data_IF_363805569550
#
_entry.id   IF_363805569550
#
_cell.length_a   1.000
_cell.length_b   1.000
_cell.length_c   1.000
_cell.angle_alpha   90.00
_cell.angle_beta   90.00
_cell.angle_gamma   90.00
#
_symmetry.space_group_name_H-M   'P 1'
#
loop_
_entity.id
_entity.type
_entity.pdbx_description
1 polymer ?
#
# COMPACT_ATOMS: atom_id res chain seq x y z
N UNK A 1 -8.22 22.68 -29.84
CA UNK A 1 -6.98 21.66 -29.61
C UNK A 1 -7.83 20.68 -28.01
N UNK A 2 -8.21 19.72 -28.54
CA UNK A 2 -8.79 18.74 -27.54
C UNK A 2 -7.64 18.26 -26.06
N UNK A 3 -8.03 18.14 -25.11
CA UNK A 3 -6.77 18.20 -23.90
C UNK A 3 -6.43 16.98 -24.22
N UNK A 4 -5.30 16.89 -23.71
CA UNK A 4 -4.53 15.14 -24.09
C UNK A 4 -5.26 14.22 -23.23
N UNK A 5 -5.84 12.95 -24.00
CA UNK A 5 -6.48 12.02 -23.25
C UNK A 5 -5.46 11.42 -22.32
N UNK A 6 -6.13 11.37 -21.36
CA UNK A 6 -5.71 10.90 -19.69
C UNK A 6 -4.87 9.62 -20.30
N UNK A 7 -3.78 8.89 -19.85
CA UNK A 7 -3.20 7.63 -19.96
C UNK A 7 -4.02 7.54 -19.02
N UNK A 8 -4.52 5.13 -19.52
CA UNK A 8 -5.66 4.56 -18.70
C UNK A 8 -4.73 4.00 -17.68
N UNK A 9 -5.22 3.55 -16.66
CA UNK A 9 -4.59 3.05 -15.70
C UNK A 9 -4.56 1.80 -15.43
N UNK A 10 -3.61 0.73 -14.92
CA UNK A 10 -3.67 -0.56 -15.23
C UNK A 10 -4.61 -1.18 -14.96
N UNK A 11 -5.06 -0.97 -14.00
CA UNK A 11 -7.06 -1.83 -14.01
C UNK A 11 -7.95 -1.61 -15.33
N UNK A 12 -7.97 0.07 -15.80
CA UNK A 12 -8.46 0.12 -17.15
C UNK A 12 -7.71 -0.35 -18.45
N UNK A 13 -6.57 -0.98 -18.51
CA UNK A 13 -5.55 -1.34 -19.11
C UNK A 13 -6.24 -3.15 -19.59
N UNK A 14 -7.01 -3.78 -18.54
CA UNK A 14 -7.12 -4.70 -18.68
C UNK A 14 -8.64 -5.25 -17.92
N UNK A 15 -9.61 -4.89 -18.50
CA UNK A 15 -11.09 -4.99 -18.39
C UNK A 15 -11.74 -6.23 -18.43
N UNK A 16 -10.60 -7.21 -19.39
CA UNK A 16 -11.39 -8.36 -19.56
C UNK A 16 -12.05 -9.23 -18.66
N UNK A 17 -12.83 -10.21 -19.01
CA UNK A 17 -13.76 -10.97 -18.13
C UNK A 17 -13.24 -12.44 -18.21
N UNK A 18 -13.07 -13.13 -17.60
CA UNK A 18 -12.09 -14.29 -17.38
C UNK A 18 -12.43 -14.96 -18.92
N UNK A 19 -13.33 -15.06 -19.47
CA UNK A 19 -13.29 -15.98 -20.46
C UNK A 19 -12.34 -15.16 -21.54
N UNK A 20 -12.55 -14.09 -22.08
CA UNK A 20 -11.37 -13.19 -23.09
C UNK A 20 -9.96 -13.07 -22.48
N UNK A 21 -9.97 -12.69 -21.25
CA UNK A 21 -8.56 -12.78 -20.49
C UNK A 21 -8.00 -14.66 -20.71
N UNK A 22 -8.50 -15.68 -20.68
CA UNK A 22 -7.82 -16.58 -21.19
C UNK A 22 -8.21 -17.16 -22.61
N UNK A 23 -8.53 -16.50 -23.53
CA UNK A 23 -8.35 -16.21 -25.28
C UNK A 23 -7.35 -15.74 -25.12
N UNK A 24 -6.96 -14.18 -24.69
CA UNK A 24 -5.63 -13.96 -24.58
C UNK A 24 -4.57 -14.38 -24.78
N UNK A 25 -4.58 -14.98 -23.43
CA UNK A 25 -3.50 -15.85 -22.83
C UNK A 25 -3.06 -17.00 -24.20
N UNK A 26 -4.09 -17.90 -24.08
CA UNK A 26 -3.66 -19.05 -25.21
C UNK A 26 -3.30 -18.22 -26.52
N UNK A 27 -2.93 -16.99 -26.80
CA UNK A 27 -2.80 -16.06 -27.97
C UNK A 27 -1.23 -15.45 -27.53
N UNK A 28 -1.24 -15.23 -26.63
CA UNK A 28 0.27 -14.50 -25.60
C UNK A 28 1.38 -15.30 -25.87
N UNK A 29 1.16 -16.72 -25.11
CA UNK A 29 1.94 -17.67 -24.21
C UNK A 29 2.38 -18.22 -25.73
N UNK A 30 1.84 -18.61 -26.42
CA UNK A 30 3.02 -19.84 -27.55
C UNK A 30 3.44 -18.67 -28.48
N UNK A 31 3.35 -17.16 -28.41
CA UNK A 31 4.29 -16.69 -28.85
C UNK A 31 5.18 -16.14 -28.27
N UNK A 32 5.52 -15.88 -26.88
CA UNK A 32 6.55 -15.51 -26.15
C UNK A 32 7.50 -17.11 -26.44
N UNK A 33 6.48 -18.44 -26.45
CA UNK A 33 7.31 -19.57 -26.40
C UNK A 33 8.30 -19.77 -28.09
N UNK A 34 7.69 -19.54 -28.84
CA UNK A 34 8.33 -18.98 -30.14
C UNK A 34 9.19 -18.34 -31.00
N UNK A 35 9.16 -17.26 -30.12
CA UNK A 35 10.18 -16.44 -29.92
C UNK A 35 11.32 -16.47 -28.67
N UNK A 36 11.50 -17.70 -27.95
CA UNK A 36 12.08 -18.08 -26.63
C UNK A 36 12.56 -16.99 -25.79
N UNK A 37 10.91 -16.27 -25.19
CA UNK A 37 10.72 -15.09 -24.45
C UNK A 37 10.24 -15.63 -23.35
N UNK A 38 11.38 -15.70 -22.38
CA UNK A 38 11.18 -16.07 -20.49
C UNK A 38 9.55 -15.33 -19.95
N UNK A 39 8.40 -16.52 -19.43
CA UNK A 39 7.07 -16.12 -19.27
C UNK A 39 7.49 -15.79 -17.95
N UNK A 40 7.80 -14.46 -17.62
CA UNK A 40 7.83 -13.18 -16.14
C UNK A 40 6.91 -12.70 -16.27
N UNK A 41 6.52 -11.65 -15.43
CA UNK A 41 5.00 -10.83 -15.62
C UNK A 41 5.50 -9.71 -16.37
N UNK A 42 6.68 -9.17 -16.63
CA UNK A 42 6.87 -8.06 -17.60
C UNK A 42 6.86 -7.93 -19.05
N UNK A 43 6.99 -9.58 -19.91
CA UNK A 43 7.43 -10.24 -20.58
C UNK A 43 5.59 -10.47 -20.99
N UNK A 44 4.95 -11.04 -20.17
CA UNK A 44 3.47 -11.75 -19.96
C UNK A 44 2.79 -10.17 -20.53
N UNK A 45 2.98 -9.74 -19.50
CA UNK A 45 2.10 -8.19 -19.96
C UNK A 45 2.30 -7.57 -21.18
N UNK A 46 3.95 -7.27 -21.58
CA UNK A 46 3.82 -7.02 -23.07
C UNK A 46 3.15 -7.91 -24.40
N UNK A 47 3.30 -8.94 -24.12
CA UNK A 47 3.04 -9.62 -24.98
C UNK A 47 1.25 -10.24 -25.07
N UNK A 48 0.41 -9.84 -23.85
CA UNK A 48 -0.73 -10.17 -23.42
C UNK A 48 -1.38 -8.65 -24.59
N UNK A 49 -1.11 -7.28 -24.07
CA UNK A 49 -1.01 -5.77 -24.29
C UNK A 49 -1.06 -6.26 -25.83
N UNK A 50 -0.10 -6.90 -26.60
CA UNK A 50 0.15 -7.37 -27.93
C UNK A 50 -0.63 -8.06 -28.56
N UNK A 51 -1.42 -8.96 -28.14
CA UNK A 51 -2.04 -9.66 -28.21
C UNK A 51 -3.75 -9.44 -28.97
N UNK A 52 -3.74 -8.51 -27.59
CA UNK A 52 -5.14 -7.52 -27.43
C UNK A 52 -5.09 -6.91 -28.63
N UNK A 53 -3.94 -6.17 -29.49
CA UNK A 53 -3.84 -5.26 -30.65
C UNK A 53 -4.61 -4.03 -30.35
N UNK A 54 -5.17 -3.44 -29.01
CA UNK A 54 -5.23 -1.86 -28.45
C UNK A 54 -4.28 -1.10 -28.75
N UNK A 55 -2.57 -1.52 -29.00
CA UNK A 55 -1.61 -0.57 -28.51
C UNK A 55 -0.71 -0.64 -30.54
N UNK A 56 -1.11 0.14 -31.17
CA UNK A 56 -0.44 -0.21 -32.52
C UNK A 56 1.16 0.10 -32.14
N UNK A 57 1.33 1.47 -31.30
CA UNK A 57 2.77 1.36 -31.44
C UNK A 57 3.56 0.76 -30.30
N UNK A 58 2.69 -0.51 -29.61
CA UNK A 58 3.65 -1.72 -29.10
C UNK A 58 3.77 -2.22 -29.91
N UNK A 59 2.87 -2.97 -30.48
CA UNK A 59 2.87 -4.17 -31.52
C UNK A 59 3.76 -3.87 -33.08
N UNK A 60 3.88 -2.65 -33.28
CA UNK A 60 5.18 -2.29 -34.53
C UNK A 60 6.95 -2.47 -33.72
N UNK A 61 7.08 -2.16 -32.47
CA UNK A 61 8.24 -2.22 -31.70
C UNK A 61 8.53 -3.98 -31.62
N UNK A 62 7.57 -4.60 -31.23
CA UNK A 62 7.58 -5.59 -30.67
C UNK A 62 8.26 -6.63 -31.98
N UNK A 63 7.37 -6.70 -32.77
CA UNK A 63 7.70 -6.97 -34.41
C UNK A 63 8.92 -6.86 -34.57
N UNK A 64 9.16 -5.55 -34.73
CA UNK A 64 10.53 -5.41 -35.19
C UNK A 64 11.76 -5.78 -34.12
N UNK A 65 11.63 -6.20 -32.80
CA UNK A 65 12.63 -5.91 -32.11
C UNK A 65 12.77 -8.38 -32.11
N UNK A 66 11.55 -8.87 -32.48
CA UNK A 66 11.36 -10.25 -32.98
C UNK A 66 12.67 -10.72 -34.19
N UNK A 67 12.33 -9.17 -35.21
CA UNK A 67 13.19 -9.10 -36.32
C UNK A 67 14.69 -9.17 -35.90
N UNK A 68 14.48 -8.08 -35.19
CA UNK A 68 16.29 -7.57 -35.19
C UNK A 68 17.26 -8.20 -34.13
N UNK A 69 16.60 -9.46 -33.84
CA UNK A 69 17.00 -10.10 -32.48
C UNK A 69 16.42 -11.23 -32.24
N UNK A 70 18.02 -12.32 -32.13
CA UNK A 70 17.85 -13.97 -31.56
C UNK A 70 17.07 -13.69 -30.21
N UNK A 71 17.07 -13.18 -29.44
CA UNK A 71 16.71 -13.26 -28.15
C UNK A 71 16.05 -11.61 -27.70
N UNK A 72 15.25 -11.44 -26.75
CA UNK A 72 14.65 -10.45 -26.06
C UNK A 72 15.24 -9.68 -25.06
N UNK A 73 15.99 -8.67 -25.17
CA UNK A 73 16.58 -8.02 -24.71
C UNK A 73 15.73 -7.66 -23.26
N UNK A 74 15.85 -7.99 -22.01
CA UNK A 74 15.52 -7.92 -20.95
C UNK A 74 15.11 -5.70 -20.39
N UNK A 75 16.21 -5.36 -20.53
CA UNK A 75 16.49 -3.91 -20.47
C UNK A 75 15.16 -3.43 -21.88
N UNK A 76 15.29 -3.75 -22.55
CA UNK A 76 14.29 -3.17 -23.78
C UNK A 76 12.79 -3.44 -23.19
N UNK A 77 12.38 -4.89 -22.76
CA UNK A 77 11.58 -4.99 -21.85
C UNK A 77 10.73 -4.35 -20.83
N UNK A 78 11.58 -3.72 -20.27
CA UNK A 78 11.82 -3.29 -19.09
C UNK A 78 11.42 -1.53 -19.65
N UNK A 79 11.81 -1.28 -20.70
CA UNK A 79 11.59 -0.08 -21.30
C UNK A 79 10.44 0.40 -21.80
N UNK A 80 9.82 -0.65 -22.80
CA UNK A 80 8.50 -0.91 -23.51
C UNK A 80 7.25 -1.04 -22.06
N UNK A 81 7.53 -1.43 -21.42
CA UNK A 81 7.00 -2.04 -20.03
C UNK A 81 5.92 -0.54 -19.26
N UNK A 82 7.88 0.19 -18.99
CA UNK A 82 7.11 1.83 -18.47
C UNK A 82 6.47 2.67 -19.66
N UNK A 83 6.94 2.43 -20.78
CA UNK A 83 6.28 3.38 -21.86
C UNK A 83 5.03 3.12 -22.16
N UNK A 84 4.22 1.60 -21.84
CA UNK A 84 3.14 1.25 -22.71
C UNK A 84 2.18 0.64 -21.46
N UNK A 85 2.49 -0.17 -20.55
CA UNK A 85 2.09 -0.89 -19.68
C UNK A 85 1.59 0.46 -18.08
N UNK A 86 2.78 0.69 -17.51
CA UNK A 86 2.76 1.69 -16.57
C UNK A 86 2.38 2.93 -16.75
N UNK A 87 2.26 3.63 -17.68
CA UNK A 87 2.44 4.82 -18.24
C UNK A 87 1.52 5.81 -17.46
N UNK A 88 0.39 5.26 -17.37
CA UNK A 88 -0.74 5.84 -16.84
C UNK A 88 -0.25 6.09 -15.35
N UNK A 89 0.29 5.49 -14.79
CA UNK A 89 0.36 5.23 -13.28
C UNK A 89 1.83 6.54 -13.02
N UNK A 90 2.71 6.66 -13.78
CA UNK A 90 4.01 7.35 -13.99
C UNK A 90 3.38 8.74 -13.95
N UNK A 91 2.59 8.93 -15.33
CA UNK A 91 2.13 10.14 -15.12
C UNK A 91 1.12 10.88 -14.16
N UNK A 92 0.30 10.08 -13.83
CA UNK A 92 -0.94 10.35 -12.85
C UNK A 92 0.32 10.43 -11.49
N UNK A 93 1.45 9.93 -11.00
CA UNK A 93 2.38 9.94 -10.02
C UNK A 93 2.87 11.68 -10.17
N UNK A 94 3.80 11.63 -11.40
CA UNK A 94 3.78 13.22 -11.76
C UNK A 94 3.32 13.89 -12.03
N UNK A 95 2.09 14.06 -12.02
CA UNK A 95 0.78 14.94 -12.12
C UNK A 95 0.69 15.30 -11.02
N UNK A 96 0.35 14.50 -9.51
CA UNK A 96 0.23 14.78 -7.99
C UNK A 96 1.02 15.77 -7.98
N UNK A 97 2.77 14.98 -7.79
CA UNK A 97 4.10 15.45 -7.59
C UNK A 97 3.75 16.97 -8.16
N UNK A 98 3.50 17.14 -9.04
CA UNK A 98 3.42 18.63 -9.22
C UNK A 98 2.71 19.60 -9.07
N UNK A 99 1.25 18.99 -8.73
CA UNK A 99 0.22 19.46 -8.04
C UNK A 99 0.41 20.11 -6.44
N UNK A 100 1.59 19.20 -5.59
CA UNK A 100 2.09 19.79 -4.46
C UNK A 100 3.15 21.03 -4.89
N UNK A 101 4.11 20.86 -5.62
CA UNK A 101 4.99 21.64 -5.79
C UNK A 101 4.00 23.01 -6.32
N UNK A 102 2.99 23.20 -7.36
CA UNK A 102 2.69 24.54 -7.86
C UNK A 102 1.79 25.11 -6.30
N UNK A 103 0.80 24.06 -5.72
CA UNK A 103 0.39 24.44 -4.47
C UNK A 103 1.54 25.16 -3.12
N UNK A 104 3.18 24.89 -2.90
CA UNK A 104 3.86 25.25 -2.42
C UNK A 104 4.22 26.57 -2.83
N UNK A 105 4.27 26.92 -4.44
CA UNK A 105 4.70 28.04 -4.71
C UNK A 105 3.66 28.61 -5.21
N UNK A 106 2.41 28.86 -4.96
CA UNK A 106 1.35 29.37 -5.27
C UNK A 106 1.45 30.21 -3.14
N UNK A 107 1.66 29.06 -2.25
CA UNK A 107 1.75 29.84 -0.54
C UNK A 107 2.77 30.48 -0.60
N UNK A 108 3.78 30.14 -0.98
CA UNK A 108 5.09 31.09 -1.00
C UNK A 108 4.56 32.77 -1.62
N UNK A 109 4.16 32.57 -2.77
CA UNK A 109 4.08 34.01 -3.40
C UNK A 109 2.97 34.99 -2.48
N UNK A 110 1.66 34.21 -1.96
CA UNK A 110 0.84 34.67 -1.47
C UNK A 110 1.56 35.21 -0.04
N UNK A 111 2.00 34.61 0.63
CA UNK A 111 3.18 34.97 1.59
C UNK A 111 3.90 36.20 1.69
N UNK A 112 4.44 36.35 0.50
CA UNK A 112 5.19 37.58 0.10
C UNK A 112 4.51 38.36 -0.65
N UNK A 113 3.42 38.15 -1.31
CA UNK A 113 2.69 39.47 -0.88
C UNK A 113 1.76 40.40 0.22
N UNK A 114 1.46 39.46 0.85
CA UNK A 114 0.71 39.80 2.04
C UNK A 114 1.81 40.45 2.76
N UNK A 115 3.05 39.66 3.16
CA UNK A 115 4.43 40.70 4.22
C UNK A 115 4.37 41.79 3.09
N UNK A 116 4.28 42.25 1.62
CA UNK A 116 4.59 43.56 1.35
C UNK A 116 3.47 44.60 1.63
N UNK A 117 2.31 43.77 1.86
CA UNK A 117 1.16 44.45 1.83
C UNK A 117 1.15 45.28 3.17
N UNK A 118 1.34 44.18 4.18
CA UNK A 118 1.89 45.06 5.99
C UNK A 118 2.82 45.90 5.73
N UNK A 119 3.79 45.64 4.55
CA UNK A 119 4.91 46.76 5.12
C UNK A 119 4.50 48.22 4.44
N UNK A 120 3.49 48.21 3.33
CA UNK A 120 3.32 49.19 2.56
C UNK A 120 2.17 50.07 3.61
N UNK A 121 1.30 49.56 4.49
CA UNK A 121 0.46 49.61 5.51
C UNK A 121 1.55 50.31 6.80
N UNK A 122 2.54 49.86 6.95
CA UNK A 122 3.11 50.23 7.74
C UNK A 122 3.48 51.54 8.00
N UNK A 123 3.78 51.69 6.69
CA UNK A 123 4.84 52.41 5.35
C UNK A 123 3.81 53.93 5.69
N UNK A 124 2.41 53.94 5.50
CA UNK A 124 1.30 54.80 5.39
C UNK A 124 1.37 55.35 6.78
N UNK A 125 1.02 54.35 8.54
CA UNK A 125 1.09 54.29 9.48
C UNK A 125 1.97 55.20 10.00
N UNK A 126 3.11 55.01 9.53
CA UNK A 126 4.35 56.19 9.92
C UNK A 126 4.17 57.65 9.39
N UNK A 127 4.10 57.46 7.67
CA UNK A 127 3.63 58.61 7.00
C UNK A 127 2.45 59.56 8.11
N UNK A 128 1.60 59.25 8.30
CA UNK A 128 0.18 59.91 8.93
C UNK A 128 1.02 59.89 10.65
N UNK A 129 1.58 59.18 11.15
CA UNK A 129 1.76 59.49 12.35
C UNK A 129 2.60 60.66 12.44
N UNK A 130 3.92 60.89 11.54
CA UNK A 130 4.61 62.04 11.05
C UNK A 130 4.09 63.31 11.01
N UNK A 131 2.92 63.09 10.18
CA UNK A 131 2.01 64.49 9.70
C UNK A 131 1.00 65.22 10.74
N UNK A 132 1.00 64.15 11.88
CA UNK A 132 0.04 64.49 12.61
C UNK A 132 0.95 65.30 13.91
N UNK A 133 2.78 64.96 14.16
CA UNK A 133 2.96 65.78 14.75
C UNK A 133 3.57 67.41 14.26
N UNK A 134 3.50 67.60 13.42
CA UNK A 134 3.84 69.09 12.75
C UNK A 134 2.28 69.87 13.26
N UNK A 135 2.92 71.44 13.60
CA UNK A 135 2.25 71.94 13.92
C UNK A 135 1.06 72.92 13.59
N UNK A 136 1.23 72.57 11.74
CA UNK A 136 0.67 73.45 11.09
C UNK A 136 -0.71 71.97 10.26
N UNK A 137 -1.39 71.74 10.28
CA UNK A 137 -2.28 70.88 9.86
C UNK A 137 -3.34 71.56 9.25
N UNK A 138 -2.88 71.77 8.10
CA UNK A 138 -4.31 72.15 7.10
C UNK A 138 -4.54 70.98 6.05
N UNK A 139 -4.07 69.85 6.52
CA UNK A 139 -4.51 68.90 5.65
C UNK A 139 -4.51 67.63 6.44
N UNK A 140 -5.43 67.74 7.36
CA UNK A 140 -5.52 66.68 8.44
C UNK A 140 -6.58 65.75 7.67
N UNK A 141 -7.70 66.28 7.14
CA UNK A 141 -8.93 65.45 6.29
C UNK A 141 -7.95 64.36 4.91
N UNK A 142 -6.80 64.98 4.32
CA UNK A 142 -6.32 63.80 3.50
C UNK A 142 -6.01 62.94 3.89
N UNK A 143 -4.64 62.77 5.14
CA UNK A 143 -4.30 62.26 5.57
C UNK A 143 -4.79 60.98 6.47
N UNK A 144 -6.27 61.33 6.87
CA UNK A 144 -6.94 60.04 7.60
C UNK A 144 -8.07 59.80 6.51
N UNK A 145 -8.21 60.21 4.65
CA UNK A 145 -8.59 59.16 4.27
C UNK A 145 -7.48 58.54 3.46
N UNK A 146 -6.31 58.81 3.31
CA UNK A 146 -4.96 58.09 2.78
C UNK A 146 -4.96 56.72 3.99
N UNK A 147 -5.28 56.66 5.37
CA UNK A 147 -4.80 55.92 6.22
C UNK A 147 -6.37 54.87 6.48
N UNK A 148 -7.49 55.52 5.74
CA UNK A 148 -9.01 54.80 5.62
C UNK A 148 -8.47 54.05 5.04
N UNK A 149 -8.35 54.32 3.58
CA UNK A 149 -8.01 53.40 1.99
C UNK A 149 -7.01 52.52 2.73
N UNK A 150 -6.06 52.76 2.85
CA UNK A 150 -4.73 51.64 3.56
C UNK A 150 -5.29 50.58 4.03
N UNK A 151 -5.95 51.09 5.35
CA UNK A 151 -6.34 50.39 6.06
C UNK A 151 -7.91 49.11 5.63
N UNK A 152 -8.65 49.71 4.54
CA UNK A 152 -9.11 49.00 3.70
C UNK A 152 -8.68 47.93 2.88
N UNK A 153 -7.64 48.45 1.98
CA UNK A 153 -6.76 47.18 1.29
C UNK A 153 -6.36 46.37 1.74
N UNK A 154 -5.33 46.74 3.08
CA UNK A 154 -4.88 45.56 4.23
C UNK A 154 -6.07 44.96 4.14
N UNK A 155 -6.91 44.79 4.70
CA UNK A 155 -8.23 43.88 5.45
C UNK A 155 -8.69 43.50 4.01
N UNK A 156 -8.50 44.08 3.13
CA UNK A 156 -9.01 43.18 1.61
C UNK A 156 -8.19 42.29 1.37
N UNK A 157 -6.98 42.75 1.56
CA UNK A 157 -5.62 41.38 1.42
C UNK A 157 -5.51 40.24 2.11
N UNK A 158 -5.64 40.38 3.66
CA UNK A 158 -5.51 40.02 4.42
C UNK A 158 -7.03 38.69 4.58
N UNK A 159 -7.81 38.86 3.82
CA UNK A 159 -9.48 38.34 3.83
C UNK A 159 -9.04 37.34 3.08
N UNK A 160 -8.37 37.56 1.57
CA UNK A 160 -8.08 36.98 0.49
C UNK A 160 -7.37 35.78 0.92
N UNK A 161 -6.18 36.11 1.78
CA UNK A 161 -4.62 35.29 2.11
C UNK A 161 -5.34 34.19 3.11
N UNK A 162 -6.42 34.75 3.86
CA UNK A 162 -7.33 33.37 4.94
C UNK A 162 -7.67 32.74 3.92
N UNK A 163 -8.63 32.93 2.99
CA UNK A 163 -9.44 32.36 2.03
C UNK A 163 -8.80 31.19 1.17
N UNK A 164 -7.91 31.44 0.54
CA UNK A 164 -6.09 30.37 -0.12
C UNK A 164 -5.81 29.81 0.95
N UNK A 165 -5.68 30.15 2.67
CA UNK A 165 -4.76 29.70 2.93
C UNK A 165 -5.68 28.28 3.67
N UNK A 166 -7.19 28.65 3.45
CA UNK A 166 -8.08 27.84 4.04
C UNK A 166 -8.15 26.54 3.07
N UNK A 167 -7.96 26.76 1.53
CA UNK A 167 -7.87 26.33 0.58
C UNK A 167 -6.92 24.72 0.19
N UNK A 168 -5.76 25.91 0.78
CA UNK A 168 -4.74 25.13 0.68
C UNK A 168 -4.60 24.18 1.74
N UNK A 169 -4.76 24.29 2.70
CA UNK A 169 -5.09 23.25 3.67
C UNK A 169 -5.84 22.15 3.64
N UNK A 170 -7.43 22.40 2.71
CA UNK A 170 -8.51 21.48 2.63
C UNK A 170 -7.32 20.94 1.62
N UNK A 171 -6.75 21.00 0.03
CA UNK A 171 -6.25 20.18 -0.89
C UNK A 171 -4.97 19.35 0.07
N UNK A 172 -4.34 19.93 1.05
CA UNK A 172 -3.25 19.37 2.04
C UNK A 172 -3.54 18.16 2.47
N UNK A 173 -5.50 18.23 3.17
CA UNK A 173 -5.47 16.75 3.67
C UNK A 173 -5.77 16.26 2.56
N UNK A 174 -7.14 16.80 1.36
CA UNK A 174 -7.45 16.04 0.39
C UNK A 174 -5.92 14.64 0.21
N UNK A 175 -4.91 15.28 0.11
CA UNK A 175 -4.17 14.34 -0.93
C UNK A 175 -3.04 13.98 0.10
N UNK A 176 -3.00 14.43 1.45
CA UNK A 176 -2.53 13.04 2.67
C UNK A 176 -3.41 12.02 2.65
N UNK A 177 -4.94 11.84 2.46
CA UNK A 177 -6.21 10.73 2.55
C UNK A 177 -5.59 9.86 1.23
N UNK A 178 -5.61 10.63 0.28
CA UNK A 178 -5.67 9.52 -1.10
C UNK A 178 -3.86 9.12 -0.93
N UNK A 179 -2.88 9.21 -0.38
CA UNK A 179 -1.76 8.76 0.81
C UNK A 179 -1.89 8.09 0.84
N UNK A 180 -2.97 7.94 2.21
CA UNK A 180 -2.79 6.76 3.81
C UNK A 180 -3.84 5.93 2.96
N UNK A 181 -4.58 6.04 1.71
CA UNK A 181 -5.45 4.82 1.11
C UNK A 181 -4.20 4.26 0.04
N UNK A 182 -3.07 5.06 -0.40
CA UNK A 182 -2.49 3.98 -1.16
C UNK A 182 -1.47 3.24 -0.38
N UNK A 183 -1.23 3.67 0.29
CA UNK A 183 -0.52 2.89 1.59
C UNK A 183 -1.17 1.72 2.00
N UNK A 184 -2.26 1.93 2.41
CA UNK A 184 -3.08 0.89 2.95
C UNK A 184 -3.00 -0.15 2.36
N UNK A 185 -4.09 0.11 0.95
CA UNK A 185 -4.17 -0.59 -0.61
C UNK A 185 -2.72 -1.54 -0.91
N UNK A 186 -1.34 -0.74 -0.73
CA UNK A 186 -0.08 -1.20 -0.59
C UNK A 186 0.64 -2.26 0.14
N UNK A 187 -0.21 -1.86 1.83
CA UNK A 187 0.32 -2.58 2.81
C UNK A 187 -0.72 -3.61 3.25
N UNK A 188 -1.58 -3.54 3.28
CA UNK A 188 -2.87 -4.23 3.89
C UNK A 188 -3.37 -5.11 2.74
N UNK A 189 -4.08 -6.30 2.98
CA UNK A 189 -5.22 -7.33 2.36
C UNK A 189 -6.27 -7.06 2.76
N UNK A 190 -6.78 -6.82 1.57
CA UNK A 190 -8.05 -6.22 1.63
C UNK A 190 -9.04 -6.79 2.24
N UNK A 191 -9.22 -7.81 2.33
CA UNK A 191 -10.41 -8.61 2.65
C UNK A 191 -10.32 -9.11 4.62
N UNK A 192 -8.82 -9.18 4.83
CA UNK A 192 -8.39 -9.27 6.22
C UNK A 192 -8.29 -8.16 6.99
N UNK A 193 -7.90 -7.26 6.32
CA UNK A 193 -6.86 -5.82 7.00
C UNK A 193 -5.85 -6.21 8.02
N UNK A 194 -5.25 -6.93 8.03
CA UNK A 194 -3.99 -7.43 8.16
C UNK A 194 -3.07 -7.48 7.47
N UNK A 195 -1.78 -7.05 7.91
CA UNK A 195 -0.52 -6.77 6.33
C UNK A 195 -0.58 -7.48 5.13
N UNK A 196 -0.17 -7.98 3.67
CA UNK A 196 -0.33 -8.12 3.07
C UNK A 196 1.15 -9.15 3.01
N UNK A 197 1.13 -10.03 2.45
CA UNK A 197 2.96 -10.98 1.63
C UNK A 197 3.64 -10.06 1.38
N UNK A 198 3.57 -9.13 0.46
CA UNK A 198 4.62 -7.88 0.05
C UNK A 198 5.49 -7.40 1.56
N UNK A 199 4.14 -6.95 2.09
CA UNK A 199 4.49 -5.48 2.96
C UNK A 199 4.88 -6.80 4.59
N UNK A 200 4.82 -8.08 4.76
CA UNK A 200 5.24 -8.80 6.05
C UNK A 200 6.39 -9.31 5.22
N UNK A 201 6.78 -9.19 3.93
CA UNK A 201 8.30 -10.05 3.33
C UNK A 201 9.19 -9.06 3.50
N UNK A 202 8.76 -7.99 3.22
CA UNK A 202 10.20 -6.47 3.49
C UNK A 202 10.09 -5.96 4.54
N UNK A 203 9.12 -6.69 5.50
CA UNK A 203 9.27 -6.10 6.52
C UNK A 203 10.21 -6.96 7.64
N UNK A 204 9.97 -8.36 7.52
CA UNK A 204 10.55 -9.35 8.28
C UNK A 204 12.29 -9.66 7.71
N UNK A 205 12.19 -8.90 6.25
CA UNK A 205 13.84 -9.33 6.13
C UNK A 205 14.42 -7.65 6.66
N UNK A 206 13.51 -6.19 7.24
CA UNK A 206 14.21 -5.24 7.21
C UNK A 206 14.76 -5.54 9.12
N UNK A 207 13.53 -6.58 9.91
CA UNK A 207 13.65 -6.90 11.44
C UNK A 207 14.91 -7.50 11.01
N UNK A 208 15.02 -8.64 10.47
CA UNK A 208 16.90 -9.80 10.46
C UNK A 208 17.29 -9.23 10.33
N UNK A 209 17.93 -8.00 9.22
CA UNK A 209 18.78 -7.41 9.04
C UNK A 209 19.61 -6.80 9.98
N UNK A 210 18.29 -6.08 11.44
CA UNK A 210 19.17 -4.81 12.17
C UNK A 210 19.27 -5.73 13.21
N UNK A 211 18.18 -6.82 14.01
CA UNK A 211 17.97 -6.97 15.12
C UNK A 211 17.34 -8.29 15.39
N UNK A 212 17.70 -9.23 15.12
CA UNK A 212 17.19 -10.85 14.44
C UNK A 212 16.99 -11.43 16.45
N UNK A 213 17.33 -10.79 17.48
CA UNK A 213 17.07 -11.32 19.32
C UNK A 213 16.12 -11.32 19.24
N UNK A 214 15.37 -11.99 19.92
CA UNK A 214 13.88 -12.20 20.32
C UNK A 214 13.03 -11.56 19.18
N UNK A 215 13.10 -12.43 18.16
CA UNK A 215 12.29 -12.29 17.08
C UNK A 215 11.67 -13.77 16.67
N UNK A 216 10.30 -13.96 17.28
CA UNK A 216 9.49 -15.38 16.77
C UNK A 216 8.78 -14.96 15.19
N UNK A 217 8.89 -16.48 14.44
CA UNK A 217 7.87 -16.36 13.14
C UNK A 217 6.56 -17.39 13.58
N UNK A 218 5.27 -16.83 13.84
CA UNK A 218 4.02 -18.12 13.76
C UNK A 218 3.76 -18.26 12.53
N UNK A 219 3.45 -19.46 11.75
CA UNK A 219 3.13 -19.36 10.48
C UNK A 219 1.35 -19.83 11.28
N UNK A 220 0.37 -19.64 10.43
CA UNK A 220 -1.21 -20.34 11.00
C UNK A 220 -1.98 -20.57 9.50
N UNK A 221 -2.26 -21.33 9.73
CA UNK A 221 -3.02 -21.92 8.42
C UNK A 221 -4.66 -22.99 9.12
N UNK A 222 -5.66 -22.21 8.38
CA UNK A 222 -7.36 -22.71 8.90
C UNK A 222 -7.27 -24.43 8.44
N UNK A 223 -7.62 -24.90 9.32
CA UNK A 223 -7.52 -26.32 8.67
C UNK A 223 -8.81 -26.71 8.02
N UNK A 224 -9.09 -27.85 7.03
CA UNK A 224 -9.62 -27.72 6.12
C UNK A 224 -10.61 -26.94 5.25
N UNK A 225 -9.84 -25.83 5.25
CA UNK A 225 -10.60 -24.60 4.65
C UNK A 225 -11.44 -24.55 3.48
N UNK A 226 -10.36 -25.31 2.85
CA UNK A 226 -10.97 -25.83 1.12
C UNK A 226 -12.57 -26.56 1.03
N UNK A 227 -12.35 -27.76 2.03
CA UNK A 227 -13.37 -28.31 2.35
C UNK A 227 -14.58 -27.79 3.04
N UNK A 228 -14.32 -26.97 3.75
CA UNK A 228 -15.72 -25.62 4.42
C UNK A 228 -15.94 -24.67 3.03
N UNK A 229 -15.25 -24.33 1.87
CA UNK A 229 -15.16 -23.48 1.07
C UNK A 229 -16.80 -24.31 0.10
N UNK A 230 -15.57 -25.51 -0.14
CA UNK A 230 -16.69 -26.87 -0.94
C UNK A 230 -18.33 -26.99 -0.61
N UNK A 231 -18.29 -26.56 0.81
CA UNK A 231 -19.33 -27.22 1.79
C UNK A 231 -20.24 -25.76 1.63
N UNK A 232 -19.68 -24.82 1.98
CA UNK A 232 -20.28 -23.68 2.24
C UNK A 232 -20.75 -22.28 1.54
N UNK A 233 -19.41 -22.39 0.82
CA UNK A 233 -19.22 -21.76 -0.56
C UNK A 233 -18.53 -20.43 0.02
N UNK A 234 -17.68 -19.79 -1.03
CA UNK A 234 -16.13 -18.94 -1.04
C UNK A 234 -17.27 -17.57 -0.02
N UNK A 235 -18.11 -16.81 -0.22
CA UNK A 235 -18.79 -15.98 0.84
C UNK A 235 -18.53 -16.27 2.10
N UNK A 236 -18.48 -17.37 2.66
CA UNK A 236 -18.70 -17.88 3.87
C UNK A 236 -17.29 -17.97 4.47
N UNK A 237 -16.59 -18.08 3.74
CA UNK A 237 -14.82 -18.47 3.86
C UNK A 237 -14.35 -17.20 3.95
N UNK A 238 -14.57 -16.10 3.00
CA UNK A 238 -14.34 -14.83 2.84
C UNK A 238 -14.63 -14.54 4.57
N UNK A 239 -15.98 -15.03 4.99
CA UNK A 239 -16.48 -13.75 6.57
C UNK A 239 -15.26 -14.52 7.26
N UNK A 240 -15.11 -16.37 7.84
CA UNK A 240 -14.17 -16.59 7.96
C UNK A 240 -12.89 -16.18 8.35
N UNK A 241 -11.99 -16.31 6.90
CA UNK A 241 -10.56 -15.01 7.01
C UNK A 241 -11.29 -13.84 7.31
N UNK A 242 -12.04 -12.94 7.69
CA UNK A 242 -12.06 -11.82 8.18
C UNK A 242 -12.28 -11.62 9.55
N UNK A 243 -13.31 -12.26 10.03
CA UNK A 243 -12.98 -12.87 11.65
C UNK A 243 -11.95 -13.23 12.02
N UNK A 244 -10.92 -14.50 11.48
CA UNK A 244 -9.08 -14.76 11.94
C UNK A 244 -8.58 -13.19 11.68
N UNK A 245 -8.62 -12.75 10.78
CA UNK A 245 -7.60 -11.52 10.56
C UNK A 245 -8.00 -10.86 11.96
N UNK A 246 -9.79 -9.95 12.25
CA UNK A 246 -10.16 -9.27 13.34
C UNK A 246 -9.38 -9.85 14.44
N UNK A 247 -9.89 -10.91 14.61
CA UNK A 247 -9.00 -11.70 16.51
C UNK A 247 -7.63 -11.55 16.06
N UNK A 248 -6.50 -11.75 15.30
CA UNK A 248 -5.52 -11.12 15.04
C UNK A 248 -5.04 -9.80 15.01
N UNK A 249 -5.90 -8.87 14.90
CA UNK A 249 -5.73 -7.47 15.11
C UNK A 249 -5.78 -7.07 16.78
N UNK A 250 -6.88 -7.54 16.72
CA UNK A 250 -7.27 -7.29 18.57
C UNK A 250 -6.95 -8.01 19.59
N UNK A 251 -6.08 -8.85 19.33
CA UNK A 251 -5.14 -9.98 20.80
C UNK A 251 -3.63 -9.66 20.07
N UNK A 252 -3.12 -8.98 19.06
CA UNK A 252 -1.91 -8.85 18.72
C UNK A 252 -1.25 -7.83 19.79
N UNK A 253 -0.21 -8.32 20.48
CA UNK A 253 0.50 -7.45 21.64
C UNK A 253 0.54 -6.13 20.46
N UNK A 254 1.50 -4.90 20.91
CA UNK A 254 1.46 -3.97 20.38
C UNK A 254 2.65 -3.62 18.99
N UNK A 255 3.89 -4.90 19.56
CA UNK A 255 4.96 -4.98 18.81
C UNK A 255 4.73 -6.14 17.90
N UNK A 256 3.84 -6.77 17.85
CA UNK A 256 3.99 -8.16 17.17
C UNK A 256 3.10 -7.60 16.18
N UNK A 257 3.14 -8.21 14.72
CA UNK A 257 2.28 -7.55 13.40
C UNK A 257 1.92 -9.14 12.64
N UNK A 258 0.57 -8.69 12.38
CA UNK A 258 -0.27 -10.40 11.39
C UNK A 258 -0.05 -9.87 9.90
N UNK A 259 0.41 -10.78 9.16
CA UNK A 259 -0.09 -10.80 7.79
C UNK A 259 -0.77 -11.95 7.19
N UNK A 260 -1.86 -11.95 6.18
CA UNK A 260 -2.24 -13.00 5.20
C UNK A 260 -1.16 -13.15 4.24
N UNK A 261 -0.65 -14.65 4.53
CA UNK A 261 0.61 -14.77 3.55
C UNK A 261 0.09 -15.92 2.65
N UNK A 262 -0.56 -16.67 2.42
CA UNK A 262 -1.67 -17.43 1.33
C UNK A 262 -3.17 -17.02 1.28
N UNK A 263 -3.54 -17.86 0.76
CA UNK A 263 -5.57 -17.95 0.30
C UNK A 263 -5.97 -18.29 2.26
N UNK A 264 -5.10 -19.19 2.84
CA UNK A 264 -6.03 -19.28 3.78
C UNK A 264 -4.75 -19.28 5.00
N UNK A 265 -3.51 -18.72 4.68
CA UNK A 265 -2.03 -18.76 5.61
C UNK A 265 -2.21 -17.47 6.08
N UNK A 266 -2.19 -17.65 7.48
CA UNK A 266 -1.18 -15.99 8.11
C UNK A 266 0.29 -16.23 8.26
N UNK A 267 0.63 -15.27 8.92
CA UNK A 267 1.86 -14.95 9.49
C UNK A 267 1.80 -14.14 10.56
N UNK A 268 2.76 -14.38 11.93
CA UNK A 268 2.90 -13.24 12.74
C UNK A 268 4.06 -13.13 13.27
N UNK A 269 5.21 -12.14 13.44
CA UNK A 269 6.01 -11.56 13.48
C UNK A 269 5.55 -11.13 15.12
N UNK A 270 6.12 -11.93 15.91
CA UNK A 270 6.77 -11.61 17.43
C UNK A 270 7.77 -11.04 17.67
N UNK A 271 7.66 -9.93 18.06
CA UNK A 271 9.34 -9.45 19.03
C UNK A 271 8.98 -9.09 20.31
N UNK A 272 10.20 -9.03 20.88
CA UNK A 272 10.87 -9.18 22.18
C UNK A 272 9.96 -10.59 22.55
N UNK A 273 10.35 -11.45 21.86
CA UNK A 273 10.03 -13.02 22.77
C UNK A 273 11.45 -13.66 22.25
N UNK A 274 12.21 -13.69 23.86
CA UNK A 274 12.93 -14.15 23.78
C UNK A 274 13.34 -16.14 24.11
N UNK A 275 12.14 -16.41 24.10
CA UNK A 275 12.20 -18.05 24.09
C UNK A 275 10.85 -18.65 23.16
N UNK A 276 11.29 -19.99 23.07
CA UNK A 276 10.09 -21.27 21.94
C UNK A 276 8.67 -20.80 23.36
N UNK A 277 8.61 -21.25 24.60
CA UNK A 277 7.84 -21.03 25.50
C UNK A 277 7.02 -20.44 25.48
N UNK A 278 7.47 -18.98 25.24
CA UNK A 278 6.53 -18.02 25.50
C UNK A 278 5.81 -17.33 23.81
N UNK A 279 6.47 -17.16 23.00
CA UNK A 279 5.52 -17.57 21.51
C UNK A 279 4.71 -19.06 21.66
N UNK A 280 5.17 -19.84 22.13
CA UNK A 280 4.12 -20.80 21.97
C UNK A 280 2.59 -20.71 22.75
N UNK A 281 3.01 -20.44 24.11
CA UNK A 281 1.77 -19.60 25.31
C UNK A 281 1.16 -19.04 24.13
N UNK A 282 1.33 -17.34 23.38
CA UNK A 282 1.03 -17.03 22.62
C UNK A 282 0.14 -17.90 21.33
N UNK A 283 0.76 -18.18 20.82
CA UNK A 283 0.19 -19.07 19.59
C UNK A 283 -1.00 -19.95 19.98
N UNK A 284 -0.86 -20.60 20.92
CA UNK A 284 -2.00 -21.38 21.66
C UNK A 284 -3.62 -20.52 22.36
N UNK A 285 -2.74 -19.57 22.88
CA UNK A 285 -3.95 -18.33 23.04
C UNK A 285 -4.73 -18.17 21.95
N UNK A 286 -3.77 -17.65 20.66
CA UNK A 286 -4.64 -17.30 19.57
C UNK A 286 -5.70 -18.75 18.95
N UNK A 287 -4.90 -19.83 18.97
CA UNK A 287 -5.69 -21.53 18.36
C UNK A 287 -6.32 -21.77 19.36
N UNK A 288 -6.68 -21.15 20.69
CA UNK A 288 -7.76 -21.47 21.14
C UNK A 288 -9.02 -20.52 20.99
N UNK A 289 -8.89 -19.09 20.80
CA UNK A 289 -9.81 -18.13 20.27
C UNK A 289 -10.53 -18.48 18.88
N UNK A 290 -9.42 -19.09 18.20
CA UNK A 290 -10.06 -18.77 17.07
C UNK A 290 -10.75 -20.19 16.46
N UNK A 291 -10.66 -21.61 17.82
CA UNK A 291 -11.56 -22.64 18.16
C UNK A 291 -12.76 -21.96 18.48
N UNK A 292 -12.70 -21.15 19.18
CA UNK A 292 -14.04 -20.41 19.92
C UNK A 292 -14.87 -19.79 19.05
N UNK A 293 -14.65 -19.57 17.60
CA UNK A 293 -15.16 -18.47 16.51
C UNK A 293 -16.71 -18.96 16.55
N UNK A 294 -17.68 -18.39 16.94
CA UNK A 294 -19.20 -18.44 16.34
C UNK A 294 -19.30 -17.93 15.38
N UNK A 295 -19.47 -18.51 13.84
CA UNK A 295 -20.07 -17.81 12.60
C UNK A 295 -21.68 -18.18 12.44
N UNK A 296 -22.50 -17.53 12.37
CA UNK A 296 -23.89 -17.48 12.01
C UNK A 296 -24.03 -17.48 10.75
N UNK A 297 -24.56 -18.33 10.01
CA UNK A 297 -25.08 -18.64 8.83
C UNK A 297 -25.82 -17.41 9.03
N UNK A 298 -26.47 -16.20 8.08
CA UNK A 298 -27.40 -15.37 8.03
C UNK A 298 -28.75 -16.09 7.41
N UNK A 299 -29.06 -17.10 6.66
CA UNK A 299 -29.98 -18.12 5.51
C UNK A 299 -30.68 -19.02 6.86
N UNK A 300 -29.93 -19.34 7.73
CA UNK A 300 -30.71 -20.79 8.34
C UNK A 300 -30.32 -20.87 9.91
N UNK A 301 -29.95 -20.05 10.68
CA UNK A 301 -29.59 -19.80 11.85
C UNK A 301 -28.77 -20.87 12.76
N UNK A 302 -28.16 -21.75 11.79
CA UNK A 302 -27.25 -22.58 11.69
C UNK A 302 -26.15 -21.58 12.55
N UNK A 303 -25.56 -22.24 13.41
CA UNK A 303 -24.11 -21.77 14.04
C UNK A 303 -23.37 -23.03 13.33
N UNK A 304 -22.06 -22.54 12.72
CA UNK A 304 -21.26 -23.45 12.29
C UNK A 304 -20.69 -23.65 13.59
N UNK A 305 -20.10 -25.32 12.97
CA UNK A 305 -19.28 -25.56 13.84
C UNK A 305 -17.61 -25.11 13.95
N UNK A 306 -16.98 -25.66 15.19
CA UNK A 306 -15.47 -24.82 15.86
C UNK A 306 -14.67 -24.74 14.22
N UNK A 307 -14.30 -23.63 13.77
CA UNK A 307 -13.46 -23.64 12.97
C UNK A 307 -11.93 -24.27 13.64
N UNK A 308 -10.94 -24.28 12.89
CA UNK A 308 -10.01 -24.84 13.88
C UNK A 308 -8.37 -24.59 13.51
N UNK A 309 -7.44 -24.27 13.59
CA UNK A 309 -6.06 -23.87 13.09
C UNK A 309 -4.97 -24.45 13.57
N UNK A 310 -3.93 -24.81 12.29
CA UNK A 310 -2.92 -25.06 13.01
C UNK A 310 -2.03 -24.40 12.84
N UNK A 311 -0.76 -24.33 14.08
CA UNK A 311 0.12 -23.17 13.92
C UNK A 311 1.50 -24.35 13.63
N UNK A 312 2.40 -23.73 13.32
CA UNK A 312 4.04 -23.83 12.80
C UNK A 312 4.92 -21.92 13.71
N UNK A 313 5.61 -22.65 14.68
CA UNK A 313 6.68 -21.74 15.26
C UNK A 313 8.09 -22.09 15.38
N UNK A 314 8.76 -20.85 14.95
CA UNK A 314 10.10 -20.73 14.63
C UNK A 314 11.02 -19.65 15.41
N UNK A 315 12.15 -19.75 15.75
CA UNK A 315 12.59 -18.13 16.52
C UNK A 315 13.72 -18.19 15.81
N UNK A 316 13.96 -16.77 15.79
CA UNK A 316 14.89 -16.24 14.81
C UNK A 316 16.12 -16.37 15.33
N UNK A 317 17.18 -17.32 14.82
CA UNK A 317 18.70 -17.66 15.17
C UNK A 317 20.02 -16.71 14.22
N UNK A 318 20.91 -16.29 15.18
CA UNK A 318 22.35 -15.70 13.88
C UNK A 318 22.24 -16.11 12.70
N UNK A 319 22.11 -15.85 11.90
CA UNK A 319 22.30 -15.57 10.69
C UNK A 319 21.35 -16.28 9.40
N UNK A 320 19.99 -16.23 10.46
CA UNK A 320 19.00 -16.23 9.97
C UNK A 320 18.73 -15.33 8.46
N UNK A 321 18.29 -15.66 7.35
CA UNK A 321 17.56 -15.14 6.49
C UNK A 321 15.74 -15.22 6.11
N UNK A 322 15.33 -14.09 5.39
CA UNK A 322 13.74 -14.90 5.33
C UNK A 322 13.39 -16.20 5.12
N UNK A 323 14.09 -16.66 4.61
CA UNK A 323 13.75 -18.24 3.75
C UNK A 323 13.93 -19.23 4.56
N UNK A 324 14.74 -19.12 5.52
CA UNK A 324 15.62 -20.38 6.31
C UNK A 324 14.51 -20.11 7.66
N UNK A 325 13.92 -18.35 8.05
CA UNK A 325 13.51 -18.78 9.08
C UNK A 325 11.62 -19.25 8.85
N UNK A 326 11.28 -18.52 7.63
CA UNK A 326 9.54 -18.86 6.81
C UNK A 326 9.87 -20.70 6.34
N UNK A 327 10.80 -21.19 6.34
CA UNK A 327 10.90 -22.85 6.09
C UNK A 327 10.83 -23.27 7.40
N UNK A 328 11.49 -23.14 8.32
CA UNK A 328 10.94 -23.60 9.43
C UNK A 328 10.22 -23.58 10.37
N UNK A 329 9.36 -22.40 10.18
CA UNK A 329 8.10 -22.16 10.85
C UNK A 329 7.09 -23.03 9.92
N UNK A 330 7.22 -23.09 8.58
CA UNK A 330 6.80 -23.88 7.57
C UNK A 330 5.99 -25.46 8.10
N UNK A 331 7.82 -25.86 8.08
CA UNK A 331 7.91 -27.53 8.62
C UNK A 331 7.45 -27.57 9.66
N UNK A 332 7.13 -26.91 10.87
CA UNK A 332 6.53 -26.72 11.94
C UNK A 332 5.13 -27.19 11.94
N UNK A 333 4.57 -26.42 10.99
CA UNK A 333 3.28 -26.21 10.78
C UNK A 333 2.68 -27.56 10.13
N UNK A 334 3.38 -27.69 9.48
CA UNK A 334 3.39 -29.06 8.43
C UNK A 334 3.34 -30.24 9.05
N UNK A 335 3.73 -30.69 10.49
CA UNK A 335 3.75 -31.06 11.59
C UNK A 335 2.83 -31.09 12.20
N UNK A 336 2.42 -29.84 12.49
CA UNK A 336 0.98 -29.32 13.42
C UNK A 336 0.20 -30.03 12.74
N UNK A 337 -0.07 -29.88 11.41
CA UNK A 337 -1.23 -30.32 10.27
C UNK A 337 -1.00 -32.34 10.33
N UNK A 338 0.39 -32.55 10.11
CA UNK A 338 0.46 -34.04 10.35
C UNK A 338 0.16 -35.29 11.54
N UNK A 339 0.32 -34.56 12.91
CA UNK A 339 -0.06 -34.48 14.13
C UNK A 339 -1.80 -34.65 14.49
N UNK A 340 -2.19 -34.43 13.77
CA UNK A 340 -4.07 -34.07 14.35
C UNK A 340 -4.80 -32.92 14.09
N UNK A 341 -3.97 -32.04 13.34
CA UNK A 341 -4.48 -30.82 13.28
C UNK A 341 -4.43 -29.33 14.84
N UNK A 342 -5.10 -28.63 14.60
CA UNK A 342 -5.77 -27.61 15.71
C UNK A 342 -4.85 -27.54 17.10
N UNK A 343 -3.11 -27.66 16.99
CA UNK A 343 -2.51 -27.62 17.34
C UNK A 343 -1.42 -26.61 17.15
N UNK A 344 -0.47 -26.05 18.17
CA UNK A 344 0.71 -25.56 17.82
C UNK A 344 1.76 -26.58 17.90
N UNK A 345 2.83 -26.10 17.01
CA UNK A 345 4.02 -26.95 16.64
C UNK A 345 5.23 -26.56 17.04
N UNK A 346 6.50 -26.43 17.62
CA UNK A 346 7.43 -25.66 17.75
C UNK A 346 8.10 -26.24 16.49
N UNK A 347 9.42 -25.55 16.35
CA UNK A 347 10.40 -25.75 15.30
C UNK A 347 10.95 -27.03 16.03
N UNK A 348 11.87 -28.39 15.60
CA UNK A 348 12.80 -29.10 16.03
C UNK A 348 13.79 -28.88 16.10
N UNK A 349 14.32 -29.06 17.25
CA UNK A 349 15.72 -28.75 17.34
C UNK A 349 16.32 -29.27 16.47
N UNK A 350 17.48 -28.33 15.60
CA UNK A 350 18.59 -28.73 15.09
C UNK A 350 19.14 -29.88 15.49
N UNK A 351 18.85 -30.75 15.10
CA UNK A 351 20.13 -31.97 15.58
C UNK A 351 21.25 -31.53 14.76
N UNK A 352 22.20 -31.36 15.28
CA UNK A 352 23.67 -30.99 15.09
C UNK A 352 23.85 -31.75 14.54
N UNK A 353 24.02 -32.19 12.79
CA UNK A 353 24.64 -33.55 12.50
C UNK A 353 26.06 -33.12 12.96
N UNK A 354 26.52 -34.26 13.80
CA UNK A 354 27.82 -34.37 13.94
C UNK A 354 28.47 -35.19 13.08
N UNK A 355 29.57 -34.15 12.96
CA UNK A 355 30.57 -34.54 11.44
C UNK A 355 31.36 -35.57 11.79
#
# INVERSE_FOLDING_TARGET
MSPPTKAPSLLELYPEDTRDAAALLKQAVPLMVRHSIPPNPVHYALWYTYSKGQEPGLNRRLDKIVKDFDSFPAETAAKLFREYIIRGELEEAQTKQQQVIDLVDDIEGDVSHSLAGSRNYQLSLEQGLAALQEPLMDDLPSVLSELQESTQLMQDQQEKFLYRLRAAQGEIQHLRSQLDRAHAAATLDSLTQVFNRHAFTRLLEKILSNDHQGVALVMLDIDHFKQFNDQYGHPLGDRVLQHVGQLLRDLLPPQAMAARYGGEEFCIILRNCSDLPSAHAYAEQLREKIQSLRIKVRRTDKVLDSITASFGLALAEAGDNLESLLTRADDALYQAKHNGRNQVHPESPVTALSA
#
